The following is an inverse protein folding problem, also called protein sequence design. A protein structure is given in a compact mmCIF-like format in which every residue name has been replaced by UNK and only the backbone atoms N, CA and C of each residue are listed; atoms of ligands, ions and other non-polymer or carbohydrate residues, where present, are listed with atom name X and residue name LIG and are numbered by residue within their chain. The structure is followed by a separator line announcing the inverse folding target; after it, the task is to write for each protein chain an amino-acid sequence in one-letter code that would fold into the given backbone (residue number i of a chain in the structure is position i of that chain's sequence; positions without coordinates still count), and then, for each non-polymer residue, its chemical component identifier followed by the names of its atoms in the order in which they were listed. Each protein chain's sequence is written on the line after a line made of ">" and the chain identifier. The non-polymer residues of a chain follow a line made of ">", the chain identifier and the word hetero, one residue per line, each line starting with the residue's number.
data_IF_971129763615
#
_entry.id   IF_971129763615
#
_cell.length_a   1.000
_cell.length_b   1.000
_cell.length_c   1.000
_cell.angle_alpha   90.00
_cell.angle_beta   90.00
_cell.angle_gamma   90.00
#
_symmetry.space_group_name_H-M   'P 1'
#
loop_
_entity.id
_entity.type
_entity.pdbx_description
1 polymer ?
#
# COMPACT_ATOMS: atom_id res chain seq x y z
N UNK A 1 39.67 -36.93 7.94
CA UNK A 1 38.50 -35.57 7.76
C UNK A 1 39.20 -34.57 8.32
N UNK A 2 39.54 -33.75 6.92
CA UNK A 2 40.00 -32.39 7.51
C UNK A 2 38.84 -31.45 8.20
N UNK A 3 38.82 -30.91 9.21
CA UNK A 3 38.11 -29.51 9.12
C UNK A 3 38.58 -28.63 8.67
N UNK A 4 37.20 -28.20 7.66
CA UNK A 4 37.55 -27.11 7.26
C UNK A 4 36.87 -25.93 8.22
N UNK A 5 37.91 -25.36 9.33
CA UNK A 5 37.95 -24.28 9.96
C UNK A 5 37.55 -22.92 8.77
N UNK A 6 36.49 -22.46 9.08
CA UNK A 6 36.66 -20.76 8.73
C UNK A 6 37.75 -19.76 8.85
N UNK A 7 37.42 -19.43 7.50
CA UNK A 7 38.77 -18.26 8.09
C UNK A 7 38.03 -17.05 8.46
N UNK A 8 38.89 -17.03 9.58
CA UNK A 8 38.80 -15.42 10.47
C UNK A 8 38.74 -14.47 10.05
N UNK A 9 37.79 -13.87 9.87
CA UNK A 9 37.16 -12.18 9.35
C UNK A 9 37.76 -11.30 10.12
N UNK A 10 39.38 -10.93 9.26
CA UNK A 10 40.09 -9.66 9.62
C UNK A 10 39.03 -8.76 10.08
N UNK A 11 38.49 -8.33 10.89
CA UNK A 11 37.62 -7.15 11.21
C UNK A 11 38.43 -5.94 11.73
N UNK A 12 39.54 -6.29 12.04
CA UNK A 12 40.58 -5.15 12.60
C UNK A 12 41.39 -4.07 12.59
N UNK A 13 40.95 -3.87 11.05
CA UNK A 13 41.13 -2.33 11.05
C UNK A 13 40.27 -1.12 11.01
N UNK A 14 39.15 -1.63 10.33
CA UNK A 14 38.27 -0.62 10.58
C UNK A 14 37.12 -0.51 11.84
N UNK A 15 36.87 -1.65 12.73
CA UNK A 15 35.99 -1.67 13.72
C UNK A 15 37.31 -1.69 14.85
N UNK A 16 37.40 -0.59 15.78
CA UNK A 16 38.19 -0.30 17.18
C UNK A 16 37.47 -0.87 18.55
N UNK A 17 36.38 -0.83 18.24
CA UNK A 17 35.24 -0.67 19.36
C UNK A 17 33.36 -1.15 18.59
N UNK A 18 33.27 -1.49 19.74
CA UNK A 18 31.45 -1.31 19.42
C UNK A 18 30.43 -0.31 19.31
N UNK A 19 31.36 0.56 19.37
CA UNK A 19 30.81 1.67 19.59
C UNK A 19 30.75 2.43 17.84
N UNK A 20 31.90 1.94 16.94
CA UNK A 20 32.10 1.96 15.85
C UNK A 20 30.99 1.73 14.91
N UNK A 21 30.15 0.55 15.59
CA UNK A 21 29.05 0.35 15.16
C UNK A 21 27.46 0.60 15.45
N UNK A 22 27.60 1.45 16.02
CA UNK A 22 26.78 2.48 16.37
C UNK A 22 26.40 3.47 15.29
N UNK A 23 24.92 3.59 14.98
CA UNK A 23 24.51 4.62 13.48
C UNK A 23 24.96 5.97 14.41
N UNK A 24 25.65 6.89 13.68
CA UNK A 24 25.46 8.34 14.56
C UNK A 24 24.00 8.99 14.05
N UNK A 25 23.23 9.63 15.16
CA UNK A 25 22.46 10.69 15.12
C UNK A 25 22.26 11.03 13.61
N UNK A 26 23.25 11.81 13.03
CA UNK A 26 23.14 11.97 12.06
C UNK A 26 22.79 11.78 10.97
N UNK A 27 23.53 10.53 10.18
CA UNK A 27 23.32 9.41 9.41
C UNK A 27 22.03 8.85 9.58
N UNK A 28 21.08 8.47 11.01
CA UNK A 28 19.83 7.98 10.87
C UNK A 28 18.69 9.41 10.62
N UNK A 29 18.86 10.49 10.86
CA UNK A 29 18.25 11.85 10.44
C UNK A 29 18.20 11.52 8.70
N UNK A 30 19.85 11.45 8.25
CA UNK A 30 20.00 11.60 6.90
C UNK A 30 19.17 10.51 5.99
N UNK A 31 19.39 9.15 6.68
CA UNK A 31 18.28 8.33 6.41
C UNK A 31 16.70 8.49 5.89
N UNK A 32 16.07 9.08 7.66
CA UNK A 32 14.56 9.26 6.87
C UNK A 32 14.74 10.35 6.26
N UNK A 33 15.36 11.28 6.10
CA UNK A 33 14.63 12.35 4.77
C UNK A 33 15.22 12.46 3.90
N UNK A 34 16.29 11.21 3.23
CA UNK A 34 16.26 10.62 2.03
C UNK A 34 15.15 9.46 1.44
N UNK A 35 14.66 8.78 3.07
CA UNK A 35 13.87 7.67 3.23
C UNK A 35 12.60 8.56 2.40
N UNK A 36 12.40 9.64 2.96
CA UNK A 36 10.71 10.81 3.30
C UNK A 36 10.53 10.43 1.46
N UNK A 37 11.56 11.30 1.30
CA UNK A 37 11.90 11.97 -0.17
C UNK A 37 11.91 10.44 -1.38
N UNK A 38 12.37 9.89 -1.41
CA UNK A 38 11.79 8.41 -2.07
C UNK A 38 10.70 8.14 -2.06
N UNK A 39 10.24 8.06 -0.61
CA UNK A 39 8.58 7.23 -0.78
C UNK A 39 7.28 8.79 -1.34
N UNK A 40 7.93 9.93 -1.65
CA UNK A 40 7.29 10.80 -2.65
C UNK A 40 6.95 10.43 -4.08
N UNK A 41 8.21 10.04 -4.42
CA UNK A 41 8.83 9.92 -5.73
C UNK A 41 7.75 8.22 -6.02
N UNK A 42 8.09 7.41 -5.25
CA UNK A 42 7.11 6.04 -5.39
C UNK A 42 5.68 6.00 -4.97
N UNK A 43 5.32 7.04 -4.10
CA UNK A 43 3.60 7.36 -4.19
C UNK A 43 3.20 7.85 -5.87
N UNK A 44 3.81 8.49 -6.59
CA UNK A 44 3.29 9.17 -7.43
C UNK A 44 2.51 8.19 -8.53
N UNK A 45 2.78 7.08 -8.98
CA UNK A 45 1.60 6.13 -9.55
C UNK A 45 0.33 5.56 -8.99
N UNK A 46 0.35 5.21 -7.14
CA UNK A 46 -0.79 5.41 -6.67
C UNK A 46 -1.44 6.32 -6.38
N UNK A 47 -1.47 7.80 -6.77
CA UNK A 47 -1.81 8.97 -6.98
C UNK A 47 -2.73 8.58 -8.34
N UNK A 48 -1.84 8.65 -9.05
CA UNK A 48 -2.77 8.58 -10.72
C UNK A 48 -3.46 7.27 -10.66
N UNK A 49 -3.48 5.83 -10.28
CA UNK A 49 -3.97 4.95 -10.45
C UNK A 49 -5.34 5.53 -9.46
N UNK A 50 -5.41 6.04 -8.15
CA UNK A 50 -6.35 7.20 -6.73
C UNK A 50 -7.28 7.82 -7.98
N UNK A 51 -6.61 8.65 -9.04
CA UNK A 51 -7.28 9.66 -10.19
C UNK A 51 -7.90 8.74 -10.97
N UNK A 52 -6.85 8.13 -11.29
CA UNK A 52 -8.06 7.17 -13.03
C UNK A 52 -9.24 6.51 -12.10
N UNK A 53 -9.33 6.35 -11.34
CA UNK A 53 -10.49 5.54 -10.18
C UNK A 53 -11.66 6.35 -10.09
N UNK A 54 -11.07 7.54 -9.46
CA UNK A 54 -11.87 9.05 -9.60
C UNK A 54 -13.02 9.11 -10.90
N UNK A 55 -11.71 9.42 -11.94
CA UNK A 55 -12.49 9.87 -13.48
C UNK A 55 -13.28 8.63 -13.88
N UNK A 56 -13.09 7.10 -13.96
CA UNK A 56 -13.92 6.10 -14.06
C UNK A 56 -15.08 6.34 -13.17
N UNK A 57 -14.91 6.41 -11.85
CA UNK A 57 -15.78 6.36 -11.42
C UNK A 57 -17.27 7.26 -11.06
N UNK A 58 -16.44 8.83 -11.78
CA UNK A 58 -17.68 9.85 -11.96
C UNK A 58 -18.68 9.72 -12.49
N UNK A 59 -18.46 8.43 -13.34
CA UNK A 59 -19.72 8.50 -14.72
C UNK A 59 -21.02 7.79 -13.95
N UNK A 60 -20.88 7.38 -13.02
CA UNK A 60 -21.86 6.61 -11.88
C UNK A 60 -22.45 8.01 -11.10
N UNK A 61 -24.02 7.32 -10.72
CA UNK A 61 -24.87 8.22 -10.26
C UNK A 61 -25.45 7.22 -8.84
N UNK A 62 -25.18 6.05 -8.54
CA UNK A 62 -25.64 5.52 -7.63
C UNK A 62 -24.31 4.14 -7.24
N UNK A 63 -24.23 4.29 -5.73
CA UNK A 63 -22.76 3.23 -5.50
C UNK A 63 -22.75 2.24 -5.88
N UNK A 64 -24.36 1.40 -5.77
CA UNK A 64 -24.24 0.22 -6.25
C UNK A 64 -23.94 -0.22 -7.86
N UNK A 65 -24.06 0.98 -8.39
CA UNK A 65 -23.75 0.95 -10.07
C UNK A 65 -22.28 0.57 -10.57
N UNK A 66 -21.33 0.64 -9.20
CA UNK A 66 -20.14 0.76 -9.30
C UNK A 66 -19.75 -0.76 -9.71
N UNK A 67 -20.40 -1.70 -8.95
CA UNK A 67 -20.67 -3.15 -9.15
C UNK A 67 -20.23 -3.69 -10.98
N UNK A 68 -21.42 -3.06 -12.03
CA UNK A 68 -21.10 -2.75 -12.86
C UNK A 68 -20.18 -2.72 -13.88
N UNK A 69 -19.15 -1.89 -13.15
CA UNK A 69 -18.00 -1.70 -13.91
C UNK A 69 -16.49 -2.45 -13.59
N UNK A 70 -15.88 -3.30 -14.69
CA UNK A 70 -15.20 -3.99 -14.12
C UNK A 70 -13.59 -3.17 -14.29
N UNK A 71 -13.69 -2.28 -15.08
CA UNK A 71 -12.59 -1.65 -15.03
C UNK A 71 -11.98 -0.96 -13.78
N UNK A 72 -13.31 -0.87 -12.52
CA UNK A 72 -12.74 -0.09 -11.37
C UNK A 72 -12.90 -1.36 -10.37
N UNK A 73 -12.93 -2.93 -10.53
CA UNK A 73 -13.65 -3.91 -9.67
C UNK A 73 -12.16 -3.84 -8.94
N UNK A 74 -11.14 -3.78 -9.42
CA UNK A 74 -9.51 -3.38 -8.54
C UNK A 74 -9.27 -2.68 -7.47
N UNK A 75 -9.99 -1.65 -7.99
CA UNK A 75 -9.57 0.01 -6.77
C UNK A 75 -10.89 -0.25 -6.03
N UNK A 76 -11.91 -1.13 -6.69
CA UNK A 76 -13.27 -0.74 -5.01
C UNK A 76 -12.79 -2.40 -3.97
N UNK A 77 -11.85 -3.57 -4.95
CA UNK A 77 -11.35 -4.53 -3.69
C UNK A 77 -10.12 -3.94 -2.88
N UNK A 78 -9.56 -3.22 -3.27
CA UNK A 78 -8.53 -2.35 -2.55
C UNK A 78 -9.35 -1.48 -1.45
N UNK A 79 -10.60 -0.52 -2.15
CA UNK A 79 -10.91 0.43 -0.75
C UNK A 79 -11.78 -0.49 -0.10
N UNK A 80 -12.16 -1.66 -0.32
CA UNK A 80 -12.76 -2.75 1.23
C UNK A 80 -11.91 -2.73 1.84
N UNK A 81 -10.60 -2.71 2.04
CA UNK A 81 -9.90 -3.16 2.62
C UNK A 81 -9.30 -4.86 2.39
N UNK A 82 -9.12 -5.05 1.64
CA UNK A 82 -8.53 -6.03 0.42
C UNK A 82 -6.93 -5.88 -0.09
N UNK A 83 -5.98 -6.48 0.89
CA UNK A 83 -4.58 -6.31 0.28
C UNK A 83 -4.51 -7.85 -0.85
N UNK A 84 -3.82 -7.32 -1.73
CA UNK A 84 -3.47 -8.10 -2.31
C UNK A 84 -3.04 -9.26 -2.23
N UNK A 85 -2.07 -9.25 -0.69
CA UNK A 85 -1.85 -10.78 0.23
C UNK A 85 -3.23 -11.49 0.41
N UNK A 86 -4.73 -10.47 1.29
CA UNK A 86 -5.94 -11.72 1.12
C UNK A 86 -6.55 -11.93 0.28
N UNK A 87 -6.58 -11.54 -0.79
CA UNK A 87 -7.60 -11.97 -2.76
C UNK A 87 -7.24 -12.89 -2.39
N UNK A 88 -6.02 -13.35 -2.36
CA UNK A 88 -5.28 -14.96 -3.27
C UNK A 88 -5.98 -15.75 -1.92
N UNK A 89 -6.80 -15.95 -1.08
CA UNK A 89 -7.34 -16.83 -0.18
C UNK A 89 -9.18 -16.31 -0.55
N UNK A 90 -9.34 -15.92 -1.05
CA UNK A 90 -10.77 -15.33 -1.01
C UNK A 90 -11.16 -15.85 -2.75
N UNK A 91 -12.45 -16.28 -2.46
CA UNK A 91 -13.24 -16.54 -3.87
C UNK A 91 -13.79 -15.31 -4.16
N UNK A 92 -14.23 -15.49 -5.68
CA UNK A 92 -14.88 -14.19 -6.35
C UNK A 92 -15.99 -13.59 -5.60
N UNK A 93 -17.12 -14.24 -4.72
CA UNK A 93 -18.53 -14.30 -3.97
C UNK A 93 -17.68 -13.54 -2.97
N UNK A 94 -16.93 -13.89 -1.83
CA UNK A 94 -16.45 -13.27 -0.93
C UNK A 94 -15.60 -12.01 -1.12
N UNK A 95 -14.87 -11.67 -2.51
CA UNK A 95 -14.48 -10.02 -3.04
C UNK A 95 -15.93 -9.25 -3.41
N UNK A 96 -16.80 -10.07 -3.83
CA UNK A 96 -18.44 -9.26 -4.11
C UNK A 96 -18.82 -8.78 -2.68
N UNK A 97 -18.54 -9.73 -1.78
CA UNK A 97 -19.30 -9.15 -0.74
C UNK A 97 -18.55 -7.98 0.02
N UNK A 98 -17.04 -8.21 0.03
CA UNK A 98 -16.52 -7.14 0.47
C UNK A 98 -16.90 -5.92 -0.40
N UNK A 99 -16.69 -6.08 -1.65
CA UNK A 99 -17.03 -4.67 -2.16
C UNK A 99 -18.62 -4.24 -1.41
N UNK A 100 -19.19 -5.00 -1.37
CA UNK A 100 -20.84 -4.67 -0.63
C UNK A 100 -21.10 -4.61 -0.08
N UNK A 101 -20.48 -4.45 1.58
CA UNK A 101 -19.96 -4.42 2.56
C UNK A 101 -19.18 -2.87 2.30
N UNK A 102 -18.49 -2.24 1.56
CA UNK A 102 -17.87 -1.55 1.54
C UNK A 102 -18.70 -0.33 0.91
N UNK A 103 -19.60 -0.54 0.07
CA UNK A 103 -20.58 0.41 -0.95
C UNK A 103 -22.03 0.65 0.44
N UNK A 104 -22.40 -0.41 1.14
CA UNK A 104 -23.72 -0.31 1.88
C UNK A 104 -23.15 0.57 3.51
N UNK A 105 -22.07 0.10 3.84
CA UNK A 105 -21.61 1.06 5.38
C UNK A 105 -20.86 2.19 4.96
N UNK A 106 -20.22 2.84 3.31
CA UNK A 106 -19.55 3.76 3.78
C UNK A 106 -20.05 4.41 2.22
N UNK A 107 -20.17 4.06 1.20
CA UNK A 107 -20.52 4.46 -0.09
C UNK A 107 -21.81 4.92 -0.18
N UNK A 108 -22.79 4.48 0.41
CA UNK A 108 -24.09 4.69 0.37
C UNK A 108 -24.12 6.31 1.50
N UNK A 109 -23.69 5.76 2.89
CA UNK A 109 -24.05 6.92 4.12
C UNK A 109 -23.28 8.21 3.34
N UNK A 110 -22.42 7.58 2.48
CA UNK A 110 -21.32 9.18 2.39
C UNK A 110 -22.38 10.16 0.68
N UNK A 111 -23.38 9.85 0.37
CA UNK A 111 -24.32 10.26 -0.77
C UNK A 111 -23.88 10.78 -1.48
N UNK A 112 -24.11 12.47 -1.89
CA UNK A 112 -23.09 12.99 -2.98
C UNK A 112 -21.70 12.82 -2.81
N UNK A 113 -20.86 13.09 -1.95
CA UNK A 113 -19.50 12.42 -1.65
C UNK A 113 -19.09 10.84 -2.20
N UNK A 114 -19.89 10.40 -1.99
CA UNK A 114 -19.59 8.64 -2.34
C UNK A 114 -18.29 8.25 -3.30
N UNK A 115 -18.03 9.42 -4.23
CA UNK A 115 -16.47 9.16 -5.01
C UNK A 115 -15.39 9.36 -4.26
N UNK A 116 -15.44 10.57 -3.74
CA UNK A 116 -14.64 11.00 -2.90
C UNK A 116 -14.11 9.83 -1.48
N UNK A 117 -15.28 9.46 -1.16
CA UNK A 117 -15.15 8.44 -0.13
C UNK A 117 -14.50 7.51 -0.48
N UNK A 118 -14.80 6.75 -1.47
CA UNK A 118 -14.19 5.61 -2.64
C UNK A 118 -12.46 5.61 -2.41
N UNK A 119 -12.29 6.88 -2.96
CA UNK A 119 -11.05 7.35 -3.34
C UNK A 119 -10.08 7.59 -2.17
N UNK A 120 -10.71 8.26 -1.12
CA UNK A 120 -10.00 8.10 0.09
C UNK A 120 -10.12 6.72 0.94
N UNK A 121 -10.65 6.06 0.89
CA UNK A 121 -10.82 4.19 1.13
C UNK A 121 -9.61 3.42 0.28
N UNK A 122 -9.40 3.77 -1.09
CA UNK A 122 -8.41 3.22 -1.49
C UNK A 122 -6.91 3.82 -1.69
N UNK A 123 -6.88 4.96 -0.70
CA UNK A 123 -5.60 5.80 -0.42
C UNK A 123 -5.18 5.56 0.88
N UNK A 124 -6.17 4.29 1.68
CA UNK A 124 -5.64 4.06 3.14
C UNK A 124 -4.49 3.14 3.36
#
# INVERSE_FOLDING_TARGET
>A
MRLFMAKKVEAHRLIKSADDLVTPREQTRAGFIAMALEKNYIAIPYIEEAKALKALAKKIRKPIDLLKLQDVRSGLLTASGLSDKSQKYLTDDDKTIAIKGLIETFLEPAGAYFIDELVYRYLI
#
